data_IF_537289834588
#
_entry.id   IF_537289834588
#
_cell.length_a   1.000
_cell.length_b   1.000
_cell.length_c   1.000
_cell.angle_alpha   90.00
_cell.angle_beta   90.00
_cell.angle_gamma   90.00
#
_symmetry.space_group_name_H-M   'P 1'
#
loop_
_entity.id
_entity.type
_entity.pdbx_description
1 polymer ?
#
# COMPACT_ATOMS: atom_id res chain seq x y z
N UNK A 1 23.58 52.35 -2.50
CA UNK A 1 22.93 52.08 -1.54
C UNK A 1 21.15 51.41 -1.37
N UNK A 2 20.85 51.59 -3.03
CA UNK A 2 19.44 51.08 -3.09
C UNK A 2 19.38 49.39 -3.38
N UNK A 3 20.31 49.07 -4.13
CA UNK A 3 20.77 47.15 -4.48
C UNK A 3 20.38 46.59 -3.47
N UNK A 4 21.07 46.86 -2.37
CA UNK A 4 20.87 45.65 -1.56
C UNK A 4 19.73 45.04 -0.66
N UNK A 5 18.80 46.47 -0.20
CA UNK A 5 17.73 45.91 -0.02
C UNK A 5 16.32 44.58 -0.80
N UNK A 6 16.94 45.10 -2.20
CA UNK A 6 15.67 44.40 -3.23
C UNK A 6 16.24 43.13 -3.18
N UNK A 7 17.70 42.96 -2.80
CA UNK A 7 18.56 41.29 -2.88
C UNK A 7 18.05 40.38 -1.73
N UNK A 8 17.92 41.22 -0.35
CA UNK A 8 17.22 40.78 0.38
C UNK A 8 16.08 40.88 0.80
N UNK A 9 15.08 41.32 0.10
CA UNK A 9 13.71 41.09 -0.10
C UNK A 9 13.46 39.70 -1.18
N UNK A 10 13.88 39.82 -1.95
CA UNK A 10 14.26 38.82 -2.81
C UNK A 10 14.35 36.96 -1.89
N UNK A 11 15.76 37.66 -1.61
CA UNK A 11 15.90 36.47 -0.86
C UNK A 11 14.87 35.90 0.29
N UNK A 12 14.23 36.66 1.38
CA UNK A 12 13.53 36.21 1.80
C UNK A 12 12.23 35.87 1.35
N UNK A 13 11.64 36.45 0.05
CA UNK A 13 10.70 35.90 -1.05
C UNK A 13 11.23 33.99 -1.15
N UNK A 14 12.44 33.90 -1.66
CA UNK A 14 12.82 32.26 -1.86
C UNK A 14 13.18 31.61 -0.96
N UNK A 15 12.98 31.99 0.35
CA UNK A 15 13.10 31.33 1.68
C UNK A 15 11.55 31.70 2.04
N UNK A 16 10.71 31.48 1.56
CA UNK A 16 9.11 31.33 2.00
C UNK A 16 8.54 30.36 1.05
N UNK A 17 9.16 29.75 0.13
CA UNK A 17 9.03 28.80 -0.49
C UNK A 17 8.67 27.46 0.44
N UNK A 18 8.49 27.77 1.61
CA UNK A 18 8.04 26.80 2.64
C UNK A 18 7.49 25.44 2.05
N UNK A 19 8.15 24.37 2.10
CA UNK A 19 7.70 22.69 2.18
C UNK A 19 5.80 22.75 2.60
N UNK A 20 4.84 23.29 2.19
CA UNK A 20 3.51 23.31 2.54
C UNK A 20 2.91 22.03 2.17
N UNK A 21 3.05 20.92 3.34
CA UNK A 21 1.83 20.06 2.68
C UNK A 21 0.06 20.67 3.21
N UNK A 22 -0.74 20.71 2.19
CA UNK A 22 -1.95 21.35 2.11
C UNK A 22 -3.11 20.40 2.07
N UNK A 23 -4.53 20.32 1.97
CA UNK A 23 -5.42 19.89 1.17
C UNK A 23 -6.11 20.83 0.19
N UNK A 24 -5.68 20.14 -0.90
CA UNK A 24 -6.42 20.46 -1.94
C UNK A 24 -8.02 20.42 -2.59
N UNK A 25 -8.90 21.11 -2.15
CA UNK A 25 -10.26 21.04 -1.66
C UNK A 25 -10.85 20.48 -3.05
N UNK A 26 -10.11 20.72 -4.12
CA UNK A 26 -10.41 20.63 -5.86
C UNK A 26 -10.20 18.92 -5.81
N UNK A 27 -8.90 18.46 -5.51
CA UNK A 27 -8.63 16.99 -6.13
C UNK A 27 -9.34 16.14 -4.91
N UNK A 28 -9.70 16.95 -3.66
CA UNK A 28 -9.95 16.20 -2.28
C UNK A 28 -8.38 15.35 -1.93
N UNK A 29 -7.34 15.92 -1.97
CA UNK A 29 -6.26 15.14 -1.93
C UNK A 29 -5.03 16.08 -1.02
N UNK A 30 -4.54 15.42 -0.55
CA UNK A 30 -3.02 16.38 0.18
C UNK A 30 -2.72 16.37 -0.97
N UNK A 31 -1.81 17.90 -0.53
CA UNK A 31 -0.69 18.34 -2.22
C UNK A 31 0.42 19.25 -1.77
N UNK A 32 1.26 19.12 -2.22
CA UNK A 32 2.66 20.54 -2.03
C UNK A 32 3.85 19.58 -1.58
N UNK A 33 4.97 20.08 -0.81
CA UNK A 33 6.00 19.87 -0.61
C UNK A 33 6.49 19.56 1.20
N UNK A 34 7.07 18.38 1.12
CA UNK A 34 7.68 18.44 2.52
C UNK A 34 9.25 18.38 2.42
N UNK A 35 9.70 18.88 3.66
CA UNK A 35 11.12 19.17 3.76
C UNK A 35 11.93 18.10 4.37
N UNK A 36 13.59 17.16 4.23
CA UNK A 36 13.37 16.03 3.72
C UNK A 36 13.21 14.94 3.30
N UNK A 37 13.36 13.80 3.75
CA UNK A 37 12.58 12.42 3.39
C UNK A 37 11.10 12.49 3.98
N UNK A 38 10.54 13.05 3.59
CA UNK A 38 8.61 13.23 4.45
C UNK A 38 7.69 13.48 2.77
N UNK A 39 6.85 13.16 2.87
CA UNK A 39 5.89 12.86 2.44
C UNK A 39 4.65 13.92 2.81
N UNK A 40 3.62 14.21 1.84
CA UNK A 40 2.62 14.96 2.33
C UNK A 40 1.49 14.22 2.46
N UNK A 41 1.06 13.85 3.15
CA UNK A 41 -0.32 12.88 3.85
C UNK A 41 -1.46 13.22 4.13
N UNK A 42 -3.07 12.80 3.58
CA UNK A 42 -3.74 12.66 4.96
C UNK A 42 -4.20 11.70 5.90
N UNK A 43 -3.47 12.38 6.72
CA UNK A 43 -3.73 11.46 8.32
C UNK A 43 -4.97 11.65 8.77
N UNK A 44 -6.24 12.03 8.22
CA UNK A 44 -7.40 12.32 8.18
C UNK A 44 -8.49 13.27 7.37
N UNK A 45 -9.49 12.88 7.67
CA UNK A 45 -10.51 13.77 6.63
C UNK A 45 -10.35 15.64 6.66
N UNK A 46 -10.10 15.86 5.53
CA UNK A 46 -9.42 17.49 5.59
C UNK A 46 -8.17 17.78 5.92
N UNK A 47 -7.16 16.94 6.54
CA UNK A 47 -6.29 16.77 7.30
C UNK A 47 -5.16 16.44 6.69
N UNK A 48 -3.81 17.43 6.69
CA UNK A 48 -2.91 16.67 6.05
C UNK A 48 -1.47 17.42 6.61
N UNK A 49 -0.38 16.40 6.68
CA UNK A 49 0.51 16.26 7.06
C UNK A 49 1.81 15.79 6.87
N UNK A 50 3.41 16.63 6.68
CA UNK A 50 4.15 15.92 6.64
C UNK A 50 4.45 14.67 7.67
N UNK A 51 4.86 13.95 7.30
CA UNK A 51 5.46 12.42 7.91
C UNK A 51 6.53 11.53 6.71
N UNK A 52 7.38 11.29 8.31
CA UNK A 52 8.19 10.13 7.39
C UNK A 52 8.25 9.53 6.56
N UNK A 53 8.79 9.13 5.65
CA UNK A 53 8.50 8.11 4.89
C UNK A 53 9.41 6.44 4.93
N UNK A 54 9.91 6.44 5.79
CA UNK A 54 10.04 5.66 6.72
C UNK A 54 8.92 4.41 7.74
N UNK A 55 8.03 4.98 8.07
CA UNK A 55 7.06 5.11 8.61
C UNK A 55 6.35 4.33 7.87
N UNK A 56 5.11 3.47 8.01
CA UNK A 56 3.96 2.86 7.41
C UNK A 56 2.64 3.42 7.77
N UNK A 57 1.74 4.38 7.21
CA UNK A 57 0.56 4.88 7.14
C UNK A 57 -0.36 4.91 6.25
N UNK A 58 -1.30 4.75 6.92
CA UNK A 58 -3.42 4.88 6.10
C UNK A 58 -3.45 6.75 5.37
N UNK A 59 -3.29 6.46 3.89
CA UNK A 59 -3.74 7.62 3.61
C UNK A 59 -5.32 7.87 3.22
N UNK A 60 -6.14 8.95 3.94
CA UNK A 60 -7.42 8.97 3.96
C UNK A 60 -7.98 9.50 2.62
N UNK A 61 -6.84 9.99 1.56
CA UNK A 61 -7.41 10.41 0.52
C UNK A 61 -7.06 9.47 -0.99
N UNK A 62 -5.96 8.59 -0.74
CA UNK A 62 -6.21 7.01 -1.33
C UNK A 62 -6.72 6.37 -1.15
N UNK A 63 -7.03 5.66 0.22
CA UNK A 63 -7.53 5.00 0.82
C UNK A 63 -6.46 3.95 0.88
N UNK A 64 -5.20 3.85 0.64
CA UNK A 64 -3.82 3.00 0.79
C UNK A 64 -3.05 3.63 1.46
N UNK A 65 -2.09 2.14 1.64
CA UNK A 65 -1.20 2.47 2.67
C UNK A 65 0.09 2.44 1.99
N UNK A 66 0.88 4.15 2.50
CA UNK A 66 1.81 4.52 2.07
C UNK A 66 3.02 4.73 3.18
N UNK A 67 4.13 4.93 2.66
CA UNK A 67 5.28 4.45 3.27
C UNK A 67 6.32 3.64 2.88
N UNK A 68 7.34 3.25 3.76
CA UNK A 68 8.68 2.21 3.38
C UNK A 68 8.84 1.60 4.26
N UNK A 69 9.46 0.14 4.25
CA UNK A 69 9.58 -0.24 5.60
C UNK A 69 11.25 -0.85 5.61
N UNK A 70 11.99 -0.53 6.57
CA UNK A 70 13.07 -0.88 6.61
C UNK A 70 13.38 -2.39 6.43
N UNK A 71 12.50 -3.00 7.63
CA UNK A 71 13.02 -4.85 7.80
C UNK A 71 11.99 -5.87 7.02
N UNK A 72 10.50 -4.54 6.51
CA UNK A 72 9.60 -5.87 5.75
C UNK A 72 9.47 -5.44 4.56
N UNK A 73 9.13 -6.16 3.96
CA UNK A 73 8.80 -6.19 2.33
C UNK A 73 7.62 -5.20 1.79
N UNK A 74 7.24 -4.50 3.15
CA UNK A 74 6.19 -3.47 2.11
C UNK A 74 5.58 -2.77 3.34
N UNK A 75 4.42 -1.76 3.03
CA UNK A 75 3.58 -1.52 3.67
C UNK A 75 2.05 -1.23 3.67
N UNK A 76 1.50 -2.27 4.38
CA UNK A 76 0.21 -3.11 3.68
C UNK A 76 -1.01 -2.76 4.66
N UNK A 77 -2.25 -3.06 4.66
CA UNK A 77 -3.32 -2.49 5.19
C UNK A 77 -3.47 -4.10 5.87
N UNK A 78 -3.95 -4.10 6.96
CA UNK A 78 -4.29 -5.46 8.19
C UNK A 78 -5.33 -5.12 8.87
N UNK A 79 -5.36 -3.88 8.93
CA UNK A 79 -6.86 -3.52 9.47
C UNK A 79 -7.86 -2.57 9.20
N UNK A 80 -9.15 -2.01 9.36
CA UNK A 80 -9.50 -0.77 8.58
C UNK A 80 -8.60 0.55 9.41
N UNK A 81 -8.50 1.31 8.04
CA UNK A 81 -7.47 1.89 8.14
C UNK A 81 -6.34 2.32 8.83
N UNK A 82 -5.75 0.50 9.54
CA UNK A 82 -4.51 0.77 9.92
C UNK A 82 -3.59 -0.19 9.24
N UNK A 83 -2.60 0.57 8.86
CA UNK A 83 -1.23 0.37 7.64
C UNK A 83 0.18 -0.27 8.50
N UNK A 84 0.66 -1.17 8.55
CA UNK A 84 1.57 -1.56 8.99
C UNK A 84 2.53 -2.58 8.22
N UNK A 85 3.91 -2.30 8.77
CA UNK A 85 5.14 -2.91 8.28
C UNK A 85 5.02 -4.65 8.19
N UNK A 86 4.64 -5.29 7.09
CA UNK A 86 4.38 -6.83 7.31
C UNK A 86 4.67 -7.58 5.95
N UNK A 87 4.89 -8.63 5.86
CA UNK A 87 5.20 -9.44 4.69
C UNK A 87 3.91 -9.53 3.83
N UNK A 88 2.73 -9.79 4.38
CA UNK A 88 1.21 -9.83 3.57
C UNK A 88 0.02 -8.81 4.30
N UNK A 89 -0.14 -8.43 3.58
CA UNK A 89 -1.66 -7.44 3.80
C UNK A 89 -2.29 -6.95 2.65
N UNK A 90 -3.88 -6.42 2.93
CA UNK A 90 -4.48 -5.85 1.77
C UNK A 90 -3.39 -4.60 1.02
N UNK A 91 -3.89 -4.41 -0.04
CA UNK A 91 -3.53 -3.80 -0.87
C UNK A 91 -3.90 -2.21 -0.64
N UNK A 92 -5.27 -2.43 -0.40
CA UNK A 92 -6.34 -1.67 -0.52
C UNK A 92 -7.55 -1.23 0.30
N UNK A 93 -8.16 -0.25 1.06
CA UNK A 93 -8.71 -0.33 2.21
C UNK A 93 -10.02 -1.08 1.74
N UNK A 94 -10.81 -1.63 0.05
CA UNK A 94 -11.86 -2.51 -0.34
C UNK A 94 -11.19 -3.76 -0.04
N UNK A 95 -10.02 -4.69 0.66
CA UNK A 95 -9.68 -5.53 0.95
C UNK A 95 -10.01 -6.76 -0.35
N UNK A 96 -9.62 -6.24 -1.92
CA UNK A 96 -9.80 -7.18 -2.70
C UNK A 96 -9.02 -7.47 -3.09
N UNK A 97 -7.87 -7.60 -2.81
CA UNK A 97 -6.49 -8.00 -3.38
C UNK A 97 -5.60 -8.01 -1.95
N UNK A 98 -4.61 -9.29 -1.37
CA UNK A 98 -3.45 -9.32 -1.53
C UNK A 98 -3.00 -9.53 -1.59
N UNK A 99 -1.57 -8.36 -1.11
CA UNK A 99 -0.14 -8.29 -1.55
C UNK A 99 0.52 -8.33 -0.79
N UNK A 100 2.12 -9.06 -0.99
CA UNK A 100 3.01 -9.36 -0.15
C UNK A 100 4.35 -10.20 -0.45
N UNK A 101 5.28 -9.89 -0.04
CA UNK A 101 6.18 -10.34 0.14
C UNK A 101 6.58 -12.03 1.00
N UNK A 102 6.14 -13.13 0.84
CA UNK A 102 5.81 -14.23 1.13
C UNK A 102 7.57 -14.72 1.43
N UNK A 103 7.86 -15.68 2.31
CA UNK A 103 8.90 -16.52 2.46
C UNK A 103 8.78 -17.83 1.84
N UNK A 104 9.77 -18.29 0.74
CA UNK A 104 9.61 -19.47 0.03
C UNK A 104 8.23 -19.32 -1.01
N UNK A 105 7.52 -20.86 -0.83
CA UNK A 105 6.83 -20.79 -2.34
C UNK A 105 5.39 -20.26 -1.69
N UNK A 106 5.19 -19.61 -0.39
CA UNK A 106 4.45 -18.52 0.02
C UNK A 106 3.37 -18.04 -0.95
N UNK A 107 2.39 -17.81 -0.59
CA UNK A 107 1.80 -17.15 -1.72
C UNK A 107 0.42 -15.68 -0.39
N UNK A 108 0.75 -14.63 -0.65
CA UNK A 108 -0.14 -13.89 0.27
C UNK A 108 -1.65 -13.87 -0.37
N UNK A 109 -2.49 -14.18 0.49
CA UNK A 109 -4.10 -14.59 0.04
C UNK A 109 -4.94 -14.35 1.17
N UNK A 110 -5.96 -13.93 0.86
CA UNK A 110 -7.22 -14.62 1.94
C UNK A 110 -7.87 -15.86 1.59
N UNK A 111 -7.41 -17.06 2.85
CA UNK A 111 -7.56 -18.38 2.33
C UNK A 111 -8.71 -18.53 3.17
N UNK A 112 -9.78 -17.34 3.90
CA UNK A 112 -10.75 -18.12 4.18
C UNK A 112 -11.88 -16.87 3.87
N UNK A 113 -12.94 -16.98 3.90
CA UNK A 113 -14.38 -16.18 4.00
C UNK A 113 -14.21 -14.74 4.94
N UNK A 114 -14.15 -13.55 4.96
CA UNK A 114 -13.80 -12.58 6.00
C UNK A 114 -12.47 -12.60 6.58
N UNK A 115 -11.36 -13.83 6.35
CA UNK A 115 -10.55 -13.35 6.94
C UNK A 115 -9.00 -12.20 6.51
N UNK A 116 -8.27 -12.49 7.21
CA UNK A 116 -7.37 -11.41 7.06
C UNK A 116 -6.07 -11.96 5.88
N UNK A 117 -5.42 -11.26 5.35
CA UNK A 117 -4.51 -11.88 4.12
C UNK A 117 -3.59 -12.49 5.24
N UNK A 118 -2.82 -13.81 4.97
CA UNK A 118 -1.50 -14.23 4.97
C UNK A 118 -0.78 -15.26 4.42
N UNK A 119 0.31 -15.06 4.58
CA UNK A 119 1.36 -16.30 4.03
C UNK A 119 0.74 -17.33 4.21
N UNK A 120 0.43 -18.08 2.97
CA UNK A 120 -0.41 -19.24 3.19
C UNK A 120 0.45 -19.73 2.01
N UNK A 121 0.96 -21.08 2.87
CA UNK A 121 1.82 -22.60 2.59
C UNK A 121 1.51 -23.41 1.70
N UNK A 122 -0.37 -23.44 1.22
CA UNK A 122 -1.35 -24.63 0.63
C UNK A 122 -0.58 -24.61 -1.11
N UNK A 123 -0.66 -25.75 -1.35
CA UNK A 123 -0.69 -26.03 -2.65
C UNK A 123 -1.91 -25.79 -2.88
N UNK A 124 -2.39 -25.20 -4.34
CA UNK A 124 -3.88 -24.95 -5.00
C UNK A 124 -4.89 -24.52 -4.05
N UNK A 125 -5.13 -23.15 -3.40
CA UNK A 125 -6.11 -23.10 -2.61
C UNK A 125 -6.85 -21.79 -3.18
N UNK A 126 -8.15 -21.32 -3.29
CA UNK A 126 -8.92 -20.48 -3.54
C UNK A 126 -8.72 -19.13 -2.23
N UNK A 127 -8.19 -17.82 -3.32
CA UNK A 127 -8.24 -16.88 -2.55
C UNK A 127 -9.57 -16.16 -2.25
N UNK A 128 -10.36 -15.83 -0.94
CA UNK A 128 -11.40 -15.33 -1.05
C UNK A 128 -11.37 -13.59 -1.62
N UNK A 129 -10.39 -13.25 -1.58
CA UNK A 129 -10.22 -11.52 -1.70
C UNK A 129 -10.63 -11.48 -3.61
N UNK A 130 -9.66 -12.35 -4.47
CA UNK A 130 -9.99 -12.61 -5.64
C UNK A 130 -10.79 -13.07 -6.18
N UNK A 131 -11.52 -13.91 -5.53
CA UNK A 131 -12.57 -14.97 -5.83
C UNK A 131 -11.87 -16.10 -7.28
N UNK A 132 -10.29 -16.51 -7.13
CA UNK A 132 -9.67 -17.39 -7.94
C UNK A 132 -8.71 -18.32 -6.90
N UNK A 133 -8.44 -19.45 -7.69
CA UNK A 133 -7.43 -20.27 -7.26
C UNK A 133 -5.84 -19.73 -7.33
N UNK A 134 -5.29 -19.66 -6.53
CA UNK A 134 -4.43 -19.76 -6.43
C UNK A 134 -2.93 -20.84 -5.85
N UNK A 135 -1.44 -20.17 -6.00
CA UNK A 135 -0.66 -21.31 -5.26
C UNK A 135 -0.06 -22.21 -6.69
N UNK A 136 0.98 -22.42 -5.59
CA UNK A 136 1.69 -23.69 -7.00
C UNK A 136 1.37 -25.26 -7.18
N UNK A 137 1.50 -25.48 -7.99
CA UNK A 137 1.16 -27.16 -8.37
C UNK A 137 2.84 -27.43 -8.82
N UNK A 138 2.79 -28.70 -8.65
CA UNK A 138 3.72 -29.98 -9.25
C UNK A 138 3.78 -30.24 -10.38
N UNK A 139 4.90 -30.34 -11.49
CA UNK A 139 4.88 -30.95 -12.78
C UNK A 139 4.39 -29.36 -13.97
N UNK A 140 3.32 -30.03 -14.49
CA UNK A 140 2.50 -29.02 -15.39
C UNK A 140 1.04 -28.92 -15.41
N UNK A 141 0.94 -28.97 -14.08
CA UNK A 141 -0.43 -28.56 -13.19
C UNK A 141 -0.78 -27.87 -13.33
N UNK A 142 -2.05 -26.71 -13.19
CA UNK A 142 -2.25 -25.41 -12.86
C UNK A 142 -3.22 -25.60 -11.76
N UNK A 143 -3.28 -24.40 -11.26
CA UNK A 143 -4.34 -24.56 -9.88
C UNK A 143 -5.55 -23.66 -10.59
N UNK A 144 -6.93 -24.95 -10.49
CA UNK A 144 -7.87 -24.44 -10.97
C UNK A 144 -9.48 -24.66 -10.08
N UNK A 145 -10.15 -23.90 -10.21
CA UNK A 145 -11.44 -24.26 -9.54
C UNK A 145 -11.83 -25.04 -10.16
N UNK A 146 -12.58 -25.80 -9.45
CA UNK A 146 -13.09 -27.38 -10.10
C UNK A 146 -14.81 -27.31 -9.50
N UNK A 147 -15.18 -26.94 -8.50
CA UNK A 147 -16.36 -26.48 -7.63
C UNK A 147 -16.11 -25.37 -7.02
N UNK A 148 -17.31 -24.29 -6.86
CA UNK A 148 -16.86 -23.13 -5.95
C UNK A 148 -16.58 -23.03 -4.51
N UNK A 149 -15.20 -21.99 -4.81
CA UNK A 149 -14.65 -22.13 -3.98
C UNK A 149 -13.33 -23.37 -3.56
N UNK A 150 -13.58 -24.00 -4.57
CA UNK A 150 -12.69 -24.96 -3.95
C UNK A 150 -11.90 -25.80 -4.97
N UNK A 151 -10.53 -25.62 -4.76
CA UNK A 151 -9.46 -25.81 -6.15
C UNK A 151 -8.33 -27.00 -6.34
N UNK A 152 -8.49 -27.77 -6.85
CA UNK A 152 -7.40 -28.15 -7.36
C UNK A 152 -6.55 -28.35 -8.65
N UNK A 153 -5.18 -28.86 -8.34
CA UNK A 153 -4.36 -28.91 -9.49
C UNK A 153 -4.44 -30.08 -10.21
N UNK A 154 -5.04 -29.60 -11.26
CA UNK A 154 -5.28 -30.24 -12.94
C UNK A 154 -4.12 -30.01 -14.16
N UNK A 155 -3.82 -31.04 -14.61
CA UNK A 155 -2.89 -30.99 -15.39
C UNK A 155 -3.35 -29.88 -16.94
N UNK A 156 -2.50 -29.38 -17.44
CA UNK A 156 -2.53 -28.33 -18.42
C UNK A 156 -2.10 -28.66 -19.58
N UNK A 157 -2.90 -29.99 -20.31
CA UNK A 157 -2.72 -30.87 -21.52
C UNK A 157 -3.67 -32.07 -21.84
N UNK A 158 -3.85 -32.39 -22.86
CA UNK A 158 -4.65 -33.13 -23.42
C UNK A 158 -3.81 -34.67 -23.17
#
# INVERSE_FOLDING_TARGET
>A
MKCTAFILIVLAALALVEASCGYDDHTGRCSGGCSGENICVQIGPGFCQCVATDLCYFDYSTGDCIGECETSHGCYLVADMTCECTDCGWLDHHRKHCSGFCRGDNICMQASAGGECSCNRNMCQYDYAEHKCKGPCSGSNICKEVFDGYCECVHYGP
#
